data_IF_480369898309
#
_entry.id   IF_480369898309
#
_cell.length_a   1.000
_cell.length_b   1.000
_cell.length_c   1.000
_cell.angle_alpha   90.00
_cell.angle_beta   90.00
_cell.angle_gamma   90.00
#
_symmetry.space_group_name_H-M   'P 1'
#
loop_
_entity.id
_entity.type
_entity.pdbx_description
1 polymer ?
#
# COMPACT_ATOMS: atom_id res chain seq x y z
N UNK A 1 5.67 5.36 7.43
CA UNK A 1 4.68 4.44 8.25
C UNK A 1 5.01 3.76 6.82
N UNK A 2 4.62 2.60 7.22
CA UNK A 2 3.67 1.89 6.10
C UNK A 2 2.70 2.07 5.50
N UNK A 3 2.09 2.04 3.88
CA UNK A 3 1.37 2.22 3.21
C UNK A 3 1.39 1.13 2.45
N UNK A 4 0.70 0.33 2.82
CA UNK A 4 0.69 -1.00 1.98
C UNK A 4 -0.55 -0.71 0.96
N UNK A 5 -0.49 -1.29 -0.17
CA UNK A 5 -1.22 -1.69 -1.41
C UNK A 5 -1.04 -2.79 -1.93
N UNK A 6 -2.43 -3.28 -2.04
CA UNK A 6 -2.70 -4.79 -2.24
C UNK A 6 -3.31 -5.06 -3.98
N UNK A 7 -2.45 -6.36 -4.36
CA UNK A 7 -2.95 -6.55 -5.70
C UNK A 7 -3.80 -8.12 -5.18
N UNK A 8 -5.03 -8.11 -5.23
CA UNK A 8 -5.88 -9.34 -4.81
C UNK A 8 -6.60 -9.87 -5.84
N UNK A 9 -6.99 -10.92 -5.47
CA UNK A 9 -8.30 -11.92 -6.12
C UNK A 9 -9.56 -11.61 -5.80
N UNK A 10 -10.27 -11.23 -5.59
CA UNK A 10 -11.45 -10.91 -5.18
C UNK A 10 -13.06 -12.23 -5.89
N UNK A 11 -13.70 -12.08 -5.08
CA UNK A 11 -14.72 -13.04 -5.38
C UNK A 11 -16.02 -12.30 -6.34
N UNK A 12 -15.75 -10.89 -5.68
CA UNK A 12 -16.84 -9.64 -6.51
C UNK A 12 -15.98 -8.70 -7.50
N UNK A 13 -16.51 -8.37 -8.37
CA UNK A 13 -16.35 -6.74 -9.35
C UNK A 13 -15.83 -5.84 -8.45
N UNK A 14 -15.49 -5.53 -6.80
CA UNK A 14 -15.65 -4.31 -6.28
C UNK A 14 -15.29 -4.88 -4.76
N UNK A 15 -14.77 -3.69 -4.34
CA UNK A 15 -14.20 -3.79 -2.94
C UNK A 15 -15.43 -4.48 -1.74
N UNK A 16 -15.53 -5.22 -1.07
CA UNK A 16 -16.49 -5.61 -0.30
C UNK A 16 -16.77 -4.46 0.79
N UNK A 17 -18.18 -4.18 1.51
CA UNK A 17 -18.69 -3.39 1.99
C UNK A 17 -18.63 -4.00 3.71
N UNK A 18 -18.11 -3.35 4.50
CA UNK A 18 -18.03 -4.09 5.46
C UNK A 18 -19.38 -3.60 6.35
N UNK A 19 -20.16 -2.45 6.08
CA UNK A 19 -21.09 -2.09 6.60
C UNK A 19 -22.50 -3.66 6.65
N UNK A 20 -22.17 -4.05 5.72
CA UNK A 20 -22.77 -5.29 5.50
C UNK A 20 -22.58 -6.45 5.56
N UNK A 21 -20.94 -6.58 6.47
CA UNK A 21 -20.53 -8.18 7.13
C UNK A 21 -20.18 -8.47 5.81
N UNK A 22 -19.49 -8.12 4.72
CA UNK A 22 -18.88 -8.97 3.82
C UNK A 22 -17.26 -9.04 3.36
N UNK A 23 -17.00 -8.32 4.29
CA UNK A 23 -15.44 -8.29 4.66
C UNK A 23 -14.96 -9.87 5.19
N UNK A 24 -15.43 -10.86 6.41
CA UNK A 24 -15.03 -12.08 6.12
C UNK A 24 -14.94 -12.97 4.96
N UNK A 25 -16.18 -12.65 4.58
CA UNK A 25 -16.23 -13.26 3.27
C UNK A 25 -15.43 -13.46 2.03
N UNK A 26 -14.77 -11.84 1.70
CA UNK A 26 -14.29 -11.38 0.96
C UNK A 26 -12.69 -11.95 1.68
N UNK A 27 -12.44 -11.69 2.57
CA UNK A 27 -11.17 -11.95 2.84
C UNK A 27 -11.20 -13.93 3.04
N UNK A 28 -11.96 -14.45 3.32
CA UNK A 28 -11.96 -15.96 3.42
C UNK A 28 -11.85 -16.67 2.06
N UNK A 29 -11.96 -15.77 1.13
CA UNK A 29 -11.69 -16.20 -0.46
C UNK A 29 -10.46 -17.20 -0.75
N UNK A 30 -9.33 -17.42 -0.36
CA UNK A 30 -8.35 -18.07 -0.78
C UNK A 30 -7.73 -17.40 -1.75
N UNK A 31 -7.84 -16.36 -2.23
CA UNK A 31 -7.39 -15.58 -3.10
C UNK A 31 -5.61 -15.22 -2.79
N UNK A 32 -4.95 -15.56 -4.10
CA UNK A 32 -3.80 -15.09 -3.62
C UNK A 32 -3.52 -13.14 -3.66
N UNK A 33 -2.48 -12.77 -2.90
CA UNK A 33 -2.41 -11.48 -2.79
C UNK A 33 -1.17 -11.61 -2.97
N UNK A 34 -0.55 -9.91 -3.54
CA UNK A 34 0.85 -9.20 -3.78
C UNK A 34 0.55 -7.61 -2.78
N UNK A 35 1.45 -7.58 -2.47
CA UNK A 35 1.30 -6.02 -1.79
C UNK A 35 2.59 -5.57 -1.82
N UNK A 36 2.43 -4.25 -2.19
CA UNK A 36 3.47 -3.23 -2.21
C UNK A 36 3.26 -1.89 -1.40
N UNK A 37 4.25 -1.45 -1.35
CA UNK A 37 4.63 -0.33 -0.22
C UNK A 37 4.65 0.73 -0.63
N UNK A 38 3.73 1.70 -0.25
CA UNK A 38 3.54 3.85 -0.67
C UNK A 38 3.68 4.24 -2.39
N UNK A 39 3.18 2.88 -3.07
CA UNK A 39 2.77 3.22 -4.51
C UNK A 39 2.19 1.92 -5.26
N UNK A 40 1.41 2.26 -6.84
CA UNK A 40 0.91 1.28 -7.53
C UNK A 40 2.42 0.83 -8.60
N UNK A 41 2.68 -0.89 -8.28
CA UNK A 41 3.69 -1.19 -9.19
C UNK A 41 3.62 -0.94 -10.99
N UNK A 42 4.70 -0.67 -11.51
CA UNK A 42 4.23 -0.75 -12.99
C UNK A 42 3.49 -1.63 -13.67
N UNK A 43 4.13 -2.92 -13.19
CA UNK A 43 3.34 -4.14 -14.05
C UNK A 43 1.50 -4.25 -13.51
N UNK A 44 1.53 -3.85 -12.25
CA UNK A 44 0.07 -3.64 -11.90
C UNK A 44 -0.55 -2.79 -12.80
N UNK A 45 -0.16 -1.69 -12.81
CA UNK A 45 -0.68 -0.43 -13.52
C UNK A 45 -0.84 -0.47 -14.83
N UNK A 46 0.08 -1.52 -15.48
CA UNK A 46 -0.04 -2.20 -17.05
C UNK A 46 -1.64 -3.33 -17.23
N UNK A 47 -2.02 -3.40 -16.19
CA UNK A 47 -3.16 -4.17 -16.18
C UNK A 47 -4.70 -3.22 -16.26
N UNK A 48 -4.47 -2.07 -15.64
CA UNK A 48 -5.84 -1.03 -15.41
C UNK A 48 -5.31 -0.17 -16.90
N UNK A 49 -6.76 0.54 -16.99
CA UNK A 49 -7.02 1.54 -17.68
C UNK A 49 -7.92 2.76 -16.71
N UNK A 50 -7.99 3.95 -17.21
CA UNK A 50 -8.41 5.22 -16.51
C UNK A 50 -10.49 4.56 -16.17
N UNK A 51 -10.87 4.10 -17.04
CA UNK A 51 -12.33 3.69 -16.36
C UNK A 51 -12.12 2.32 -15.75
N UNK A 52 -11.36 1.43 -15.16
CA UNK A 52 -10.94 0.88 -13.97
C UNK A 52 -11.16 1.38 -12.50
N UNK A 53 -11.32 2.51 -12.69
CA UNK A 53 -11.05 3.28 -11.57
C UNK A 53 -12.58 3.11 -10.69
N UNK A 54 -12.99 2.47 -9.63
CA UNK A 54 -14.16 2.96 -8.70
C UNK A 54 -13.69 3.34 -7.46
N UNK A 55 -14.77 3.27 -6.72
CA UNK A 55 -15.24 4.13 -5.37
C UNK A 55 -15.72 3.39 -4.31
N UNK A 56 -14.71 3.10 -3.02
CA UNK A 56 -14.87 2.69 -2.20
C UNK A 56 -15.33 3.60 -0.90
N UNK A 57 -16.05 3.47 -0.17
CA UNK A 57 -16.61 4.20 1.15
C UNK A 57 -15.66 3.88 2.32
N UNK A 58 -14.91 4.70 2.88
CA UNK A 58 -13.88 4.59 3.98
C UNK A 58 -14.14 4.06 5.30
N UNK A 59 -15.54 4.46 5.41
CA UNK A 59 -16.30 3.44 6.43
C UNK A 59 -16.72 1.88 6.22
N UNK A 60 -16.60 1.60 5.10
CA UNK A 60 -16.17 0.29 4.56
C UNK A 60 -15.50 -0.79 5.00
N UNK A 61 -14.39 -0.21 5.15
CA UNK A 61 -12.77 -0.93 5.37
C UNK A 61 -13.55 -0.89 7.05
N UNK A 62 -13.95 -0.43 8.27
CA UNK A 62 -14.33 -1.13 9.38
C UNK A 62 -14.84 -2.36 9.31
N UNK A 63 -14.48 -3.46 9.86
CA UNK A 63 -15.20 -4.54 10.56
C UNK A 63 -16.02 -4.39 11.40
N UNK A 64 -17.28 -4.70 11.36
CA UNK A 64 -18.18 -4.28 12.48
C UNK A 64 -18.34 -5.23 13.68
N UNK A 65 -17.35 -6.39 13.46
CA UNK A 65 -17.32 -7.49 14.90
C UNK A 65 -15.83 -7.47 15.27
N UNK A 66 -14.77 -7.12 14.20
CA UNK A 66 -14.11 -6.74 14.84
C UNK A 66 -13.16 -5.02 15.14
N UNK A 67 -13.64 -4.44 14.58
CA UNK A 67 -13.30 -2.99 15.22
C UNK A 67 -14.89 -2.23 15.64
N UNK A 68 -15.87 -2.63 16.02
CA UNK A 68 -16.88 -1.88 16.56
C UNK A 68 -16.93 -0.71 17.41
N UNK A 69 -15.97 -0.80 18.49
CA UNK A 69 -15.40 0.89 19.24
C UNK A 69 -15.22 1.62 18.27
N UNK A 70 -13.90 1.30 17.24
CA UNK A 70 -13.31 2.61 16.39
C UNK A 70 -14.67 2.92 15.60
N UNK A 71 -14.95 2.21 14.91
CA UNK A 71 -16.39 2.50 14.20
C UNK A 71 -17.54 3.28 15.27
N UNK A 72 -18.02 2.90 15.69
CA UNK A 72 -18.79 3.44 17.33
C UNK A 72 -18.34 5.45 17.04
N UNK A 73 -17.40 4.92 17.70
CA UNK A 73 -16.67 6.35 17.75
C UNK A 73 -16.38 7.19 16.33
N UNK A 74 -15.70 6.52 15.51
CA UNK A 74 -15.95 7.17 14.47
C UNK A 74 -17.38 7.81 13.77
N UNK A 75 -18.50 6.98 14.23
CA UNK A 75 -20.13 7.59 13.59
C UNK A 75 -20.67 8.67 14.82
N UNK A 76 -19.28 8.50 15.86
CA UNK A 76 -20.13 9.97 16.94
C UNK A 76 -19.48 11.05 16.47
N UNK A 77 -18.13 11.00 16.22
CA UNK A 77 -17.39 11.97 15.90
C UNK A 77 -16.97 12.62 14.73
N UNK A 78 -17.51 11.85 13.80
CA UNK A 78 -17.47 12.49 12.10
C UNK A 78 -18.50 12.59 11.84
N UNK A 79 -17.72 14.08 10.92
CA UNK A 79 -19.01 14.85 9.94
C UNK A 79 -19.08 13.66 8.92
N UNK A 80 -20.70 14.88 8.66
CA UNK A 80 -21.30 13.58 7.05
C UNK A 80 -20.33 13.51 6.29
N UNK A 81 -19.19 14.66 5.69
CA UNK A 81 -18.35 14.43 4.83
C UNK A 81 -17.39 13.49 4.58
N UNK A 82 -16.92 13.46 6.48
CA UNK A 82 -16.24 12.24 6.36
C UNK A 82 -16.99 10.77 6.50
N UNK A 83 -18.10 10.05 6.81
CA UNK A 83 -19.00 9.04 6.63
C UNK A 83 -19.13 8.90 5.60
N UNK A 84 -19.50 10.09 4.23
CA UNK A 84 -19.55 9.57 2.96
C UNK A 84 -17.68 9.83 2.24
N UNK A 85 -16.98 9.96 2.95
CA UNK A 85 -15.85 9.89 2.12
C UNK A 85 -15.75 8.82 1.11
N UNK A 86 -14.86 8.54 0.31
CA UNK A 86 -14.37 7.69 -0.42
C UNK A 86 -13.20 7.68 -1.37
N UNK A 87 -12.36 6.75 -1.86
CA UNK A 87 -11.12 6.41 -1.81
C UNK A 87 -10.98 5.70 -3.46
N UNK A 88 -10.35 6.10 -4.36
CA UNK A 88 -10.46 4.99 -5.86
C UNK A 88 -9.97 3.80 -5.68
N UNK A 89 -9.90 2.86 -5.79
CA UNK A 89 -10.12 1.51 -6.12
C UNK A 89 -9.50 1.19 -7.50
N UNK A 90 -9.07 0.31 -8.04
CA UNK A 90 -8.99 -0.23 -9.07
C UNK A 90 -9.48 -1.88 -9.01
N UNK A 91 -10.25 -1.82 -10.27
CA UNK A 91 -10.98 -3.81 -10.60
C UNK A 91 -10.93 -3.85 -11.81
N UNK A 92 -10.85 -4.94 -12.30
CA UNK A 92 -11.09 -5.54 -13.61
C UNK A 92 -11.43 -6.88 -14.22
N UNK A 93 -11.76 -7.64 -14.36
CA UNK A 93 -11.75 -8.68 -15.31
C UNK A 93 -10.56 -9.43 -15.48
N UNK A 94 -10.08 -10.57 -15.02
CA UNK A 94 -8.78 -10.92 -15.46
C UNK A 94 -8.86 -11.62 -16.96
N UNK A 95 -9.56 -11.92 -17.41
CA UNK A 95 -9.65 -11.80 -19.20
C UNK A 95 -9.49 -10.35 -19.54
N UNK A 96 -9.76 -9.07 -19.32
CA UNK A 96 -9.54 -7.92 -19.73
C UNK A 96 -7.81 -7.44 -19.52
N UNK A 97 -7.47 -7.63 -18.00
CA UNK A 97 -6.59 -7.51 -17.56
C UNK A 97 -5.12 -8.12 -18.13
N UNK A 98 -5.25 -9.44 -18.68
CA UNK A 98 -4.06 -10.32 -19.39
C UNK A 98 -4.02 -9.71 -20.65
N UNK A 99 -5.22 -9.11 -21.58
CA UNK A 99 -5.13 -8.51 -22.81
C UNK A 99 -4.59 -7.59 -22.89
N UNK A 100 -4.59 -6.30 -21.76
CA UNK A 100 -4.23 -5.01 -21.86
C UNK A 100 -2.39 -5.56 -21.84
N UNK A 101 -2.23 -6.71 -20.99
CA UNK A 101 -0.56 -6.89 -20.11
C UNK A 101 0.03 -7.25 -21.62
N UNK A 102 -0.55 -8.20 -22.34
CA UNK A 102 -0.83 -8.90 -23.12
C UNK A 102 -0.04 -7.62 -24.47
N UNK A 103 -0.86 -7.13 -24.93
CA UNK A 103 -1.00 -5.92 -25.64
C UNK A 103 0.53 -4.48 -25.25
N UNK A 104 0.46 -4.70 -24.10
CA UNK A 104 1.40 -3.14 -23.47
C UNK A 104 3.05 -3.83 -23.33
N UNK A 105 3.26 -5.38 -23.19
CA UNK A 105 4.00 -6.01 -23.16
C UNK A 105 5.62 -5.13 -23.50
N UNK A 106 5.48 -5.14 -25.06
CA UNK A 106 6.54 -4.79 -25.26
C UNK A 106 7.36 -3.46 -25.44
N UNK A 107 6.09 -2.46 -25.26
CA UNK A 107 6.20 -1.29 -25.09
C UNK A 107 6.66 -1.18 -23.65
N UNK A 108 6.45 -1.66 -22.78
CA UNK A 108 6.80 -1.84 -21.31
C UNK A 108 8.34 -2.10 -21.27
N UNK A 109 8.37 -3.42 -21.88
CA UNK A 109 10.03 -3.84 -22.10
C UNK A 109 10.99 -3.03 -22.75
N UNK A 110 10.59 -2.27 -23.71
CA UNK A 110 11.61 -1.75 -24.74
C UNK A 110 11.77 -0.57 -23.73
N UNK A 111 10.73 0.55 -22.46
CA UNK A 111 11.02 1.06 -21.42
C UNK A 111 12.44 0.71 -20.93
N UNK A 112 12.14 -0.37 -19.93
CA UNK A 112 12.67 -0.69 -19.03
C UNK A 112 13.78 -1.76 -19.47
N UNK A 113 13.80 -2.33 -20.82
CA UNK A 113 14.94 -2.91 -20.94
C UNK A 113 14.56 -4.62 -20.80
N UNK A 114 15.29 -5.43 -21.65
CA UNK A 114 14.96 -6.64 -21.57
C UNK A 114 15.18 -7.37 -20.51
N UNK A 115 16.20 -7.05 -19.58
CA UNK A 115 16.03 -7.96 -18.44
C UNK A 115 14.90 -7.86 -17.27
N UNK A 116 13.66 -7.22 -17.61
CA UNK A 116 12.49 -7.33 -17.32
C UNK A 116 11.72 -8.21 -17.65
N UNK A 117 12.18 -8.65 -18.92
CA UNK A 117 11.16 -9.42 -19.91
C UNK A 117 10.43 -10.47 -19.31
N UNK A 118 11.69 -11.39 -18.25
CA UNK A 118 11.43 -13.02 -17.72
C UNK A 118 10.83 -12.57 -16.17
N UNK A 119 10.51 -11.15 -15.85
CA UNK A 119 9.82 -11.01 -14.24
C UNK A 119 8.54 -10.38 -15.17
N UNK A 120 8.43 -9.99 -15.74
CA UNK A 120 6.76 -9.44 -16.45
C UNK A 120 6.35 -10.79 -16.96
N UNK A 121 6.95 -11.61 -17.50
CA UNK A 121 6.08 -13.05 -18.20
C UNK A 121 5.47 -13.46 -17.00
N UNK A 122 6.68 -13.93 -16.12
CA UNK A 122 6.28 -14.58 -14.90
C UNK A 122 5.14 -13.87 -14.13
N UNK A 123 5.23 -12.89 -13.80
CA UNK A 123 4.54 -11.63 -13.13
C UNK A 123 2.98 -12.32 -13.85
N UNK A 124 2.90 -12.11 -15.49
CA UNK A 124 1.49 -12.12 -15.92
C UNK A 124 0.88 -13.51 -16.00
N UNK A 125 1.76 -14.68 -16.35
CA UNK A 125 1.52 -15.97 -16.20
C UNK A 125 1.02 -16.46 -14.49
N UNK A 126 1.38 -15.79 -13.30
CA UNK A 126 1.08 -15.68 -12.10
C UNK A 126 0.00 -15.83 -12.15
N UNK A 127 -0.67 -14.35 -12.41
CA UNK A 127 -2.25 -13.58 -12.47
C UNK A 127 -2.85 -14.74 -13.28
N UNK A 128 -2.47 -15.59 -14.82
CA UNK A 128 -3.09 -16.26 -15.46
C UNK A 128 -3.61 -17.30 -14.69
N UNK A 129 -3.02 -17.78 -14.05
CA UNK A 129 -2.82 -19.01 -12.91
C UNK A 129 -3.45 -19.35 -11.49
N UNK A 130 -3.25 -18.39 -10.53
CA UNK A 130 -3.16 -18.04 -9.49
C UNK A 130 -4.34 -16.93 -9.19
N UNK A 131 -4.59 -16.34 -10.09
CA UNK A 131 -6.23 -15.38 -9.81
C UNK A 131 -7.39 -16.22 -10.41
N UNK A 132 -8.56 -15.43 -9.66
CA UNK A 132 -9.72 -15.93 -9.93
C UNK A 132 -10.12 -14.75 -11.39
N UNK A 133 -11.61 -14.69 -11.18
CA UNK A 133 -12.31 -14.30 -12.04
C UNK A 133 -11.84 -12.44 -12.49
N UNK A 134 -11.64 -11.63 -11.17
CA UNK A 134 -11.55 -10.50 -11.07
C UNK A 134 -9.71 -10.42 -10.74
N UNK A 135 -9.41 -9.15 -10.66
CA UNK A 135 -8.21 -8.29 -10.42
C UNK A 135 -9.02 -7.25 -9.72
N UNK A 136 -7.84 -6.99 -8.65
CA UNK A 136 -8.31 -5.68 -7.74
C UNK A 136 -6.92 -5.22 -7.18
N UNK A 137 -7.20 -3.79 -7.03
CA UNK A 137 -6.11 -2.96 -6.75
C UNK A 137 -6.71 -2.27 -5.29
N UNK A 138 -6.39 -2.94 -3.83
CA UNK A 138 -6.72 -2.24 -3.15
C UNK A 138 -5.67 -0.98 -2.54
N UNK A 139 -5.80 0.37 -2.54
CA UNK A 139 -5.66 1.64 -2.15
C UNK A 139 -5.41 2.50 -0.89
N UNK A 140 -6.36 2.13 -0.02
CA UNK A 140 -7.09 2.45 1.50
C UNK A 140 -5.30 2.68 2.27
N UNK A 141 -4.60 2.12 1.74
CA UNK A 141 -3.13 2.09 2.65
C UNK A 141 -2.49 3.45 2.27
N UNK A 142 -2.77 3.47 0.86
CA UNK A 142 -2.08 5.01 0.78
C UNK A 142 -2.09 6.20 1.13
N UNK A 143 -1.41 6.95 1.15
CA UNK A 143 -1.21 8.83 1.61
C UNK A 143 -2.28 8.87 1.14
N UNK A 144 -3.41 10.06 1.26
CA UNK A 144 -4.20 11.33 1.11
C UNK A 144 -4.85 10.40 -0.38
N UNK A 145 -5.22 9.16 0.12
CA UNK A 145 -6.24 8.39 -1.02
C UNK A 145 -6.93 9.15 -1.24
N UNK A 146 -7.93 9.77 -0.39
CA UNK A 146 -9.22 10.21 -0.59
C UNK A 146 -9.02 11.06 -1.62
N UNK A 147 -8.17 12.16 -2.01
CA UNK A 147 -7.71 12.98 -3.12
C UNK A 147 -6.94 12.00 -4.48
N UNK A 148 -7.01 11.14 -4.40
CA UNK A 148 -6.06 10.57 -5.12
C UNK A 148 -6.80 10.03 -6.68
N UNK A 149 -7.43 10.27 -7.03
CA UNK A 149 -8.26 10.13 -8.03
C UNK A 149 -7.59 11.17 -9.37
N UNK A 150 -7.39 12.48 -8.90
CA UNK A 150 -6.54 12.96 -10.31
C UNK A 150 -4.68 12.39 -10.82
N UNK A 151 -4.75 12.03 -9.88
CA UNK A 151 -3.16 11.56 -10.16
C UNK A 151 -3.28 10.13 -10.41
N UNK A 152 -4.01 9.11 -10.08
CA UNK A 152 -4.31 8.30 -10.77
C UNK A 152 -4.67 7.77 -11.77
N UNK A 153 -5.91 8.75 -11.64
CA UNK A 153 -5.90 8.78 -13.42
C UNK A 153 -4.73 8.97 -14.61
N UNK A 154 -4.04 10.15 -14.12
CA UNK A 154 -3.10 10.63 -14.94
C UNK A 154 -1.94 9.61 -14.64
N UNK A 155 -1.52 8.83 -14.18
CA UNK A 155 -0.91 7.34 -14.16
C UNK A 155 -1.79 6.60 -15.26
N UNK A 156 -2.61 6.29 -14.95
CA UNK A 156 -3.54 5.06 -15.72
C UNK A 156 -3.22 5.59 -17.27
N UNK A 157 -3.48 6.77 -17.87
CA UNK A 157 -3.46 7.32 -18.83
C UNK A 157 -2.31 7.37 -19.73
N UNK A 158 -1.15 7.43 -18.91
CA UNK A 158 0.14 7.45 -19.10
C UNK A 158 0.50 5.77 -19.74
N UNK A 159 0.10 4.78 -18.54
CA UNK A 159 -0.11 3.71 -19.10
C UNK A 159 -0.84 3.24 -20.46
N UNK A 160 -2.13 3.64 -20.38
CA UNK A 160 -2.75 3.63 -21.81
C UNK A 160 -2.46 4.22 -23.17
N UNK A 161 -1.49 4.60 -22.97
CA UNK A 161 -0.95 5.64 -23.78
C UNK A 161 0.01 4.32 -24.28
N UNK A 162 0.62 3.40 -23.49
CA UNK A 162 1.44 2.64 -24.02
C UNK A 162 0.89 1.70 -25.15
N UNK A 163 -0.19 1.29 -25.41
CA UNK A 163 -0.76 0.92 -26.28
C UNK A 163 -0.74 1.58 -27.77
N UNK A 164 -0.24 2.61 -28.08
CA UNK A 164 0.05 3.04 -29.04
C UNK A 164 1.06 3.88 -29.69
N UNK A 165 2.50 3.26 -28.23
CA UNK A 165 4.10 3.46 -28.99
C UNK A 165 4.19 3.71 -27.23
N UNK A 166 6.00 4.15 -27.12
CA UNK A 166 6.61 4.23 -26.54
C UNK A 166 6.86 5.50 -25.56
N UNK A 167 5.86 6.87 -25.89
CA UNK A 167 5.91 8.13 -25.82
C UNK A 167 5.74 8.15 -24.10
N UNK A 168 6.22 8.23 -23.45
CA UNK A 168 5.98 8.47 -21.70
C UNK A 168 6.39 9.85 -21.45
N UNK A 169 5.05 10.49 -20.08
CA UNK A 169 5.90 11.48 -19.78
C UNK A 169 6.67 11.78 -19.04
N UNK A 170 7.06 12.67 -18.30
CA UNK A 170 8.86 12.75 -17.66
C UNK A 170 8.26 12.41 -16.07
N UNK A 171 7.28 12.35 -15.48
CA UNK A 171 7.09 11.59 -14.37
C UNK A 171 7.59 10.22 -14.16
N UNK A 172 7.20 9.16 -15.69
CA UNK A 172 6.94 7.87 -15.86
C UNK A 172 8.48 7.67 -16.39
N UNK A 173 8.51 8.93 -17.06
CA UNK A 173 10.15 8.55 -17.54
C UNK A 173 11.52 8.36 -16.21
N UNK A 174 11.43 9.23 -14.97
CA UNK A 174 11.76 9.22 -13.92
C UNK A 174 11.53 7.73 -13.28
N UNK A 175 10.93 7.44 -13.19
CA UNK A 175 10.11 5.97 -12.53
C UNK A 175 10.98 4.96 -13.69
N UNK A 176 10.87 4.96 -14.64
CA UNK A 176 11.72 4.06 -15.53
C UNK A 176 12.77 3.96 -15.10
N UNK A 177 13.53 5.45 -15.03
CA UNK A 177 15.03 5.29 -15.47
C UNK A 177 15.45 4.90 -14.01
N UNK A 178 14.88 4.92 -12.26
CA UNK A 178 14.53 4.51 -11.21
C UNK A 178 14.80 2.96 -11.35
N UNK A 179 14.10 2.35 -11.50
CA UNK A 179 13.36 1.25 -12.09
C UNK A 179 14.92 0.34 -12.34
N UNK A 180 15.44 1.09 -13.75
CA UNK A 180 15.93 0.67 -14.54
C UNK A 180 17.85 0.60 -13.80
N UNK A 181 18.17 0.90 -12.83
CA UNK A 181 19.20 1.32 -12.00
C UNK A 181 19.20 0.01 -10.20
N UNK A 182 18.06 -0.53 -10.28
CA UNK A 182 17.81 -1.51 -9.17
C UNK A 182 18.30 -2.60 -9.26
N UNK A 183 18.95 -3.29 -8.26
CA UNK A 183 19.37 -4.39 -7.72
C UNK A 183 18.12 -5.60 -8.02
N UNK A 184 18.74 -6.36 -8.88
CA UNK A 184 17.79 -7.77 -8.93
C UNK A 184 16.54 -7.78 -8.20
N UNK A 185 17.05 -8.52 -6.80
CA UNK A 185 16.02 -8.51 -5.53
C UNK A 185 15.05 -7.57 -5.76
N UNK A 186 15.47 -6.00 -6.11
CA UNK A 186 14.32 -5.10 -5.90
C UNK A 186 13.83 -5.03 -7.11
N UNK A 187 14.30 -5.09 -8.24
CA UNK A 187 13.30 -4.91 -9.39
C UNK A 187 12.30 -6.15 -9.42
N UNK A 188 12.17 -7.20 -9.03
CA UNK A 188 11.33 -8.15 -8.94
C UNK A 188 10.29 -7.39 -7.89
N UNK A 189 10.59 -7.18 -6.49
CA UNK A 189 9.61 -6.43 -5.58
C UNK A 189 8.98 -5.34 -6.44
N UNK A 190 9.77 -4.48 -6.60
CA UNK A 190 9.24 -2.91 -6.96
C UNK A 190 8.66 -3.01 -8.52
N UNK A 191 8.69 -4.05 -9.31
CA UNK A 191 7.60 -4.07 -10.08
C UNK A 191 6.61 -5.13 -10.16
N UNK A 192 6.26 -5.93 -9.33
CA UNK A 192 5.74 -7.14 -9.17
C UNK A 192 4.78 -7.21 -7.68
N UNK A 193 5.66 -5.97 -6.72
CA UNK A 193 5.21 -6.56 -5.36
C UNK A 193 5.43 -8.22 -4.86
N UNK A 194 5.50 -7.76 -3.60
CA UNK A 194 5.73 -9.07 -2.11
C UNK A 194 4.22 -10.18 -2.72
N UNK A 195 4.94 -11.49 -2.48
CA UNK A 195 3.77 -12.47 -2.26
C UNK A 195 4.44 -13.21 -1.19
N UNK A 196 3.19 -14.55 -1.19
CA UNK A 196 4.03 -15.52 -0.29
C UNK A 196 4.96 -16.46 -0.54
N UNK A 197 5.79 -16.45 -0.29
CA UNK A 197 6.84 -17.63 -1.16
C UNK A 197 6.57 -19.02 -0.40
N UNK A 198 5.98 -19.02 0.42
CA UNK A 198 5.45 -20.40 0.95
C UNK A 198 4.23 -20.95 0.76
N UNK A 199 3.22 -20.41 -0.37
CA UNK A 199 2.64 -20.87 -0.74
C UNK A 199 2.62 -22.29 -1.15
N UNK A 200 1.48 -23.31 -0.40
CA UNK A 200 1.40 -24.72 -1.42
C UNK A 200 0.99 -24.81 -3.42
N UNK A 201 0.39 -23.91 -3.11
CA UNK A 201 -0.50 -23.43 -4.40
C UNK A 201 -0.15 -22.01 -5.13
N UNK A 202 1.26 -22.20 -6.09
CA UNK A 202 1.42 -20.93 -6.93
C UNK A 202 1.82 -19.96 -5.52
N UNK A 203 2.90 -20.39 -5.12
CA UNK A 203 4.07 -19.48 -4.68
C UNK A 203 4.66 -18.59 -5.39
N UNK A 204 4.57 -17.26 -4.53
CA UNK A 204 5.55 -16.05 -5.15
C UNK A 204 6.68 -15.90 -4.77
N UNK A 205 7.87 -15.36 -5.14
CA UNK A 205 8.08 -15.41 -6.66
C UNK A 205 7.76 -16.82 -7.16
N UNK A 206 7.87 -17.37 -8.39
CA UNK A 206 8.00 -18.75 -8.54
C UNK A 206 9.34 -19.39 -9.20
N UNK A 207 9.01 -20.46 -8.83
CA UNK A 207 10.56 -21.29 -8.62
C UNK A 207 11.80 -21.07 -10.11
N UNK A 208 10.97 -20.84 -11.11
CA UNK A 208 11.55 -20.57 -12.37
C UNK A 208 11.99 -19.14 -12.44
N UNK A 209 10.89 -18.14 -11.61
CA UNK A 209 11.97 -16.71 -12.03
C UNK A 209 12.70 -16.55 -10.31
N UNK A 210 12.89 -17.45 -8.98
CA UNK A 210 14.21 -17.64 -8.92
C UNK A 210 15.11 -18.31 -9.08
N UNK A 211 14.79 -18.90 -10.10
CA UNK A 211 16.23 -19.41 -10.89
C UNK A 211 17.05 -18.52 -11.69
N UNK A 212 16.24 -17.35 -11.90
CA UNK A 212 16.52 -16.11 -13.80
C UNK A 212 16.99 -15.20 -12.67
N UNK A 213 16.79 -15.45 -11.29
CA UNK A 213 16.90 -14.16 -10.50
C UNK A 213 17.06 -14.67 -9.31
N UNK A 214 18.32 -15.07 -8.94
CA UNK A 214 18.59 -15.81 -7.60
C UNK A 214 18.49 -14.65 -6.37
N UNK A 215 19.02 -13.30 -6.26
CA UNK A 215 18.69 -12.63 -5.61
C UNK A 215 17.38 -11.97 -4.87
N UNK A 216 15.94 -12.57 -5.92
CA UNK A 216 15.04 -12.72 -5.44
C UNK A 216 14.64 -13.71 -4.76
N UNK A 217 15.31 -15.07 -4.47
CA UNK A 217 14.96 -16.32 -3.76
C UNK A 217 14.56 -15.69 -2.06
N UNK A 218 13.84 -16.09 -1.46
CA UNK A 218 13.16 -15.95 -0.61
C UNK A 218 14.39 -16.19 0.83
N UNK A 219 14.38 -14.89 1.51
CA UNK A 219 15.81 -15.44 2.29
C UNK A 219 15.44 -16.06 3.42
N UNK A 220 16.44 -17.04 3.96
CA UNK A 220 15.58 -18.14 5.30
C UNK A 220 14.95 -17.46 6.69
N UNK A 221 15.43 -15.83 6.91
CA UNK A 221 14.71 -15.57 7.66
C UNK A 221 12.84 -15.57 7.41
N UNK A 222 12.70 -15.97 6.48
CA UNK A 222 11.11 -16.24 5.90
C UNK A 222 10.65 -18.00 6.83
N UNK A 223 12.22 -18.83 6.52
CA UNK A 223 12.12 -19.97 6.97
C UNK A 223 11.56 -20.03 8.68
N UNK A 224 12.52 -19.32 9.17
CA UNK A 224 12.37 -19.31 11.02
C UNK A 224 11.09 -19.00 11.20
N UNK A 225 10.24 -17.68 10.63
CA UNK A 225 9.26 -17.61 11.37
C UNK A 225 7.77 -19.04 11.43
N UNK A 226 7.99 -19.78 10.36
CA UNK A 226 7.36 -20.62 10.05
C UNK A 226 7.84 -22.30 11.01
N UNK A 227 8.82 -21.88 11.50
CA UNK A 227 9.16 -23.15 12.36
C UNK A 227 8.81 -23.16 13.92
N UNK A 228 8.23 -22.39 14.42
CA UNK A 228 7.36 -22.87 15.82
C UNK A 228 5.65 -23.18 15.55
N UNK A 229 6.05 -24.46 15.50
CA UNK A 229 4.83 -25.15 15.63
C UNK A 229 3.34 -25.29 16.34
N UNK A 230 2.88 -24.00 15.71
CA UNK A 230 1.24 -24.09 15.85
C UNK A 230 0.64 -24.27 14.68
N UNK A 231 -0.35 -24.49 14.25
CA UNK A 231 -1.18 -24.65 13.39
C UNK A 231 -1.33 -23.11 13.32
N UNK A 232 -0.93 -22.21 11.80
CA UNK A 232 -1.12 -21.04 11.61
C UNK A 232 -2.83 -20.43 12.14
N UNK A 233 -3.15 -20.63 13.03
CA UNK A 233 -4.71 -19.45 13.29
C UNK A 233 -4.35 -18.28 11.75
N UNK A 234 -5.69 -18.55 11.05
CA UNK A 234 -5.50 -18.00 9.77
C UNK A 234 -5.00 -16.64 9.96
N UNK A 235 -4.33 -16.07 8.99
CA UNK A 235 -3.41 -14.81 9.34
C UNK A 235 -4.55 -13.84 9.74
N UNK A 236 -4.42 -13.21 10.69
CA UNK A 236 -5.18 -12.43 10.84
C UNK A 236 -5.03 -11.59 10.26
N UNK A 237 -5.78 -10.62 8.91
CA UNK A 237 -5.71 -9.48 8.02
C UNK A 237 -5.63 -8.21 9.24
N UNK A 238 -3.88 -7.64 9.32
CA UNK A 238 -4.28 -6.71 10.37
C UNK A 238 -4.62 -5.55 9.39
N UNK A 239 -6.01 -5.21 10.15
CA UNK A 239 -6.73 -4.40 9.85
C UNK A 239 -6.11 -2.70 10.18
N UNK A 240 -6.01 -2.40 9.82
CA UNK A 240 -4.65 -1.31 10.25
C UNK A 240 -4.77 -1.27 11.75
N UNK A 241 -3.65 -1.18 12.22
CA UNK A 241 -2.81 -0.60 13.43
C UNK A 241 -2.49 0.81 13.14
N UNK A 242 -3.60 2.50 13.04
CA UNK A 242 -2.63 3.46 13.15
C UNK A 242 -2.37 3.46 14.58
N UNK A 243 -1.00 3.19 14.69
CA UNK A 243 0.10 3.29 15.78
C UNK A 243 -0.36 4.55 16.57
N UNK A 244 -1.14 3.92 17.95
CA UNK A 244 -1.83 4.49 19.19
C UNK A 244 -0.18 5.51 19.48
N UNK A 245 0.61 4.61 19.45
CA UNK A 245 1.94 5.68 19.62
C UNK A 245 2.23 7.20 19.01
N UNK A 246 2.01 7.12 18.40
CA UNK A 246 2.07 8.30 16.79
C UNK A 246 1.05 9.25 17.42
N UNK A 247 -0.29 9.15 17.59
CA UNK A 247 -1.02 9.73 18.17
C UNK A 247 -0.98 9.81 19.12
N UNK A 248 -0.55 9.29 20.36
CA UNK A 248 -0.28 9.85 21.84
C UNK A 248 0.77 11.00 21.98
N UNK A 249 1.71 10.36 20.74
CA UNK A 249 2.89 11.34 20.76
C UNK A 249 2.77 13.05 19.99
N UNK A 250 1.94 12.79 19.48
CA UNK A 250 1.03 14.35 18.66
C UNK A 250 0.69 14.90 20.12
N UNK A 251 -0.66 14.11 20.73
CA UNK A 251 -0.90 15.11 22.00
C UNK A 251 -0.34 15.42 23.02
N UNK A 252 0.24 14.37 23.56
CA UNK A 252 1.55 14.90 24.64
C UNK A 252 2.53 16.29 23.94
N UNK A 253 3.09 16.57 22.96
CA UNK A 253 4.20 17.27 22.35
C UNK A 253 3.06 18.57 22.10
N UNK A 254 1.52 18.46 21.96
CA UNK A 254 0.65 19.59 21.80
C UNK A 254 0.22 19.81 23.10
N UNK A 255 0.04 19.26 24.37
CA UNK A 255 -0.27 19.94 25.74
C UNK A 255 1.61 20.14 26.40
N UNK A 256 2.30 19.99 26.32
CA UNK A 256 3.53 20.05 26.46
C UNK A 256 4.37 21.66 25.71
N UNK A 257 3.68 21.85 24.66
CA UNK A 257 3.80 23.12 23.76
C UNK A 257 3.20 24.28 24.36
N UNK A 258 1.26 24.37 24.19
CA UNK A 258 0.40 24.42 24.91
C UNK A 258 0.64 25.08 26.48
N UNK A 259 0.98 24.11 27.07
CA UNK A 259 1.32 24.11 28.80
C UNK A 259 2.64 25.22 28.85
N UNK A 260 3.59 25.00 28.39
CA UNK A 260 4.53 25.45 28.16
C UNK A 260 4.35 27.12 27.71
N UNK A 261 3.99 27.08 26.61
CA UNK A 261 3.48 28.71 26.21
C UNK A 261 2.44 29.20 27.34
N UNK A 262 1.28 29.07 27.68
CA UNK A 262 0.38 29.43 28.47
C UNK A 262 1.03 29.82 29.79
N UNK A 263 1.56 28.40 30.45
CA UNK A 263 2.18 28.55 31.69
C UNK A 263 3.26 29.92 31.62
N UNK A 264 3.90 29.87 30.87
CA UNK A 264 5.04 30.43 30.73
C UNK A 264 4.36 32.04 30.87
N UNK A 265 3.68 32.13 29.98
CA UNK A 265 2.89 33.91 29.66
C UNK A 265 1.90 33.82 30.90
N UNK A 266 1.22 33.03 31.76
CA UNK A 266 0.80 33.12 32.44
C UNK A 266 1.22 34.04 34.09
N UNK A 267 2.73 33.44 33.94
CA UNK A 267 3.67 34.05 34.90
C UNK A 267 4.57 35.23 35.02
N UNK A 268 4.74 35.03 33.50
CA UNK A 268 5.70 36.47 33.23
C UNK A 268 5.00 37.39 32.33
N UNK A 269 3.69 37.37 32.02
CA UNK A 269 3.01 38.45 30.84
C UNK A 269 3.52 38.84 29.52
N UNK A 270 5.02 37.93 29.27
CA UNK A 270 5.76 38.21 27.97
C UNK A 270 5.24 37.03 27.02
N UNK A 271 5.29 37.82 26.04
CA UNK A 271 4.99 36.62 24.70
C UNK A 271 6.35 36.38 24.12
N UNK A 272 7.73 36.91 24.29
CA UNK A 272 8.93 36.80 24.03
C UNK A 272 9.51 35.60 24.75
N UNK A 273 9.12 35.88 25.98
CA UNK A 273 9.98 34.77 26.96
C UNK A 273 9.12 33.39 26.96
N UNK A 274 7.41 33.38 26.43
CA UNK A 274 7.27 31.98 26.18
C UNK A 274 7.53 31.47 25.00
N UNK A 275 7.44 32.17 23.87
CA UNK A 275 8.24 31.80 22.64
C UNK A 275 9.42 31.16 22.98
N UNK A 276 10.23 31.60 24.26
CA UNK A 276 11.91 31.55 24.04
C UNK A 276 11.78 29.66 25.09
N UNK A 277 11.11 29.71 25.70
CA UNK A 277 10.58 28.55 26.45
C UNK A 277 10.04 27.14 25.61
N UNK A 278 9.50 27.90 24.31
CA UNK A 278 8.90 26.76 23.72
C UNK A 278 9.92 26.28 22.90
N UNK A 279 10.91 27.07 22.43
CA UNK A 279 12.21 26.65 21.38
C UNK A 279 12.91 25.90 22.48
N UNK A 280 12.82 25.92 23.71
CA UNK A 280 13.81 25.20 24.59
C UNK A 280 13.23 24.07 24.72
N UNK A 281 12.03 23.65 24.95
CA UNK A 281 11.42 22.57 24.82
C UNK A 281 11.22 21.76 24.08
N UNK A 282 11.12 22.20 22.92
CA UNK A 282 11.23 21.54 21.59
C UNK A 282 12.74 20.98 21.12
N UNK A 283 13.71 21.41 21.21
CA UNK A 283 15.24 21.24 21.57
C UNK A 283 15.18 20.27 22.31
N UNK A 284 14.91 19.85 23.62
CA UNK A 284 14.79 19.07 24.73
C UNK A 284 14.14 17.65 24.16
N UNK A 285 12.82 17.59 23.57
CA UNK A 285 12.22 16.80 23.30
C UNK A 285 12.93 16.04 21.91
N UNK A 286 13.57 16.74 20.83
CA UNK A 286 14.46 16.48 19.88
C UNK A 286 15.46 15.04 20.45
N UNK A 287 16.21 16.05 21.25
CA UNK A 287 17.48 15.38 21.84
C UNK A 287 16.78 13.94 22.61
N UNK A 288 15.83 14.13 23.66
CA UNK A 288 15.43 12.60 24.05
C UNK A 288 15.59 11.69 22.85
N UNK A 289 14.30 12.21 22.36
CA UNK A 289 14.28 11.59 20.65
C UNK A 289 15.42 10.54 20.03
N UNK A 290 16.23 11.56 19.49
CA UNK A 290 17.37 11.21 18.92
C UNK A 290 18.57 9.94 19.82
N UNK A 291 18.46 10.62 21.34
CA UNK A 291 19.24 9.41 22.00
C UNK A 291 18.57 8.30 22.48
N UNK A 292 17.16 7.74 22.16
CA UNK A 292 16.29 6.59 22.60
C UNK A 292 16.68 6.14 21.24
N UNK A 293 16.85 6.62 20.17
CA UNK A 293 17.14 5.69 18.58
C UNK A 293 18.28 5.14 18.42
N UNK A 294 19.29 5.44 19.57
CA UNK A 294 21.01 5.07 19.99
C UNK A 294 21.01 4.20 20.46
N UNK A 295 20.02 3.72 21.46
CA UNK A 295 20.47 2.67 22.57
C UNK A 295 19.57 1.49 22.47
N UNK A 296 18.57 1.68 20.74
CA UNK A 296 18.40 -0.01 20.18
C UNK A 296 19.25 -0.04 18.84
#
# INVERSE_FOLDING_TARGET
MSHPVFLESPPWPRMPEGRKGELKTYFSADGPSLEANAHIPLFWRALFAPDDIHFAYVIDDFDPDDAAVELEEFLESATQAEKDAQYPYLVTSKALALERAGRRRDSVIALLGERFRPIYDAFVSYLSTAYGTFILVRTSGLPDVTDATEWLTAELEQITALDHGTHVHADLAEEIADLKRVADADAVWRTTGAGNPGAEVNPWPSQSLVEAFPACAPRARYAAATSSGEPPAGDKHRYRDPNMLDKGLEWIAIFVFAGAFVGTWITTHSVWKSILATVVATAVMVWLLVRVRRID
#
